data_IF_488582027701
#
_entry.id   IF_488582027701
#
_cell.length_a   1.000
_cell.length_b   1.000
_cell.length_c   1.000
_cell.angle_alpha   90.00
_cell.angle_beta   90.00
_cell.angle_gamma   90.00
#
_symmetry.space_group_name_H-M   'P 1'
#
loop_
_entity.id
_entity.type
_entity.pdbx_description
1 polymer ?
#
# COMPACT_ATOMS: atom_id res chain seq x y z
N UNK A 1 -6.93 -13.28 -11.27
CA UNK A 1 -6.13 -13.27 -11.59
C UNK A 1 -4.51 -12.80 -10.84
N UNK A 2 -3.25 -12.48 -10.66
CA UNK A 2 -2.72 -11.78 -9.56
C UNK A 2 -1.91 -10.70 -10.39
N UNK A 3 -1.15 -10.07 -9.79
CA UNK A 3 -0.06 -8.91 -9.84
C UNK A 3 0.16 -8.38 -8.81
N UNK A 4 1.60 -7.82 -9.14
CA UNK A 4 2.31 -7.59 -8.05
C UNK A 4 1.72 -5.73 -7.77
N UNK A 5 1.76 -5.37 -6.79
CA UNK A 5 1.18 -3.93 -6.17
C UNK A 5 2.65 -3.34 -5.73
N UNK A 6 3.51 -2.51 -6.21
CA UNK A 6 4.49 -1.38 -5.92
C UNK A 6 4.14 -0.47 -4.88
N UNK A 7 3.83 -0.84 -3.55
CA UNK A 7 3.20 0.47 -2.33
C UNK A 7 4.23 0.51 -1.70
N UNK A 8 5.50 0.04 -1.58
CA UNK A 8 6.52 0.99 -1.23
C UNK A 8 6.77 2.58 -1.70
N UNK A 9 7.07 1.65 -3.27
CA UNK A 9 7.02 2.96 -4.35
C UNK A 9 6.41 3.71 -4.21
N UNK A 10 5.03 3.65 -4.48
CA UNK A 10 3.80 4.75 -4.36
C UNK A 10 4.03 5.27 -2.98
N UNK A 11 4.19 4.34 -1.44
CA UNK A 11 4.37 5.39 -0.65
C UNK A 11 5.51 6.42 -0.29
N UNK A 12 6.90 5.81 -0.47
CA UNK A 12 7.93 6.50 -1.09
C UNK A 12 7.92 8.02 -1.42
N UNK A 13 7.59 8.02 -3.09
CA UNK A 13 6.84 9.06 -3.92
C UNK A 13 5.84 9.94 -2.95
N UNK A 14 5.00 9.76 -2.39
CA UNK A 14 3.76 9.76 -1.21
C UNK A 14 4.62 11.03 -0.66
N UNK A 15 5.39 10.08 0.46
CA UNK A 15 6.17 11.21 1.89
C UNK A 15 7.11 11.65 0.77
N UNK A 16 7.45 11.90 -0.39
CA UNK A 16 8.74 13.10 -0.39
C UNK A 16 7.66 14.11 -1.11
N UNK A 17 6.62 13.67 -1.93
CA UNK A 17 5.44 14.98 -2.64
C UNK A 17 5.26 15.49 -1.03
N UNK A 18 4.71 15.06 -0.12
CA UNK A 18 4.01 16.16 1.53
C UNK A 18 5.07 16.45 1.81
N UNK A 19 6.64 16.10 1.69
CA UNK A 19 7.48 16.91 2.65
C UNK A 19 7.85 18.12 1.72
N UNK A 20 8.17 18.15 0.45
CA UNK A 20 8.45 19.32 -0.62
C UNK A 20 7.52 20.13 -0.61
N UNK A 21 6.26 19.73 0.03
CA UNK A 21 5.03 21.15 -0.36
C UNK A 21 4.69 21.22 1.36
N UNK A 22 5.02 20.36 2.18
CA UNK A 22 4.45 20.76 3.36
C UNK A 22 4.32 22.33 3.60
N UNK A 23 5.19 23.45 3.23
CA UNK A 23 4.81 24.73 3.32
C UNK A 23 3.59 25.39 2.87
N UNK A 24 2.68 25.11 1.79
CA UNK A 24 1.90 25.15 1.11
C UNK A 24 0.62 24.57 1.85
N UNK A 25 0.71 23.64 2.44
CA UNK A 25 -0.33 23.07 3.53
C UNK A 25 -0.66 23.45 4.76
N UNK A 26 0.31 24.17 5.24
CA UNK A 26 -0.09 25.78 6.14
C UNK A 26 -1.43 26.28 5.76
N UNK A 27 -2.03 26.83 4.01
CA UNK A 27 -2.81 27.25 3.49
C UNK A 27 -3.94 26.98 3.93
N UNK A 28 -4.29 25.68 3.43
CA UNK A 28 -5.24 24.44 2.83
C UNK A 28 -5.61 23.64 3.75
N UNK A 29 -6.34 23.55 4.72
CA UNK A 29 -7.18 22.40 5.50
C UNK A 29 -6.75 20.93 4.96
N UNK A 30 -6.72 20.50 3.44
CA UNK A 30 -7.13 19.27 3.40
C UNK A 30 -7.01 19.78 1.69
N UNK A 31 -6.13 18.63 0.76
CA UNK A 31 -5.26 18.49 -0.51
C UNK A 31 -5.05 16.85 -0.49
N UNK A 32 -5.67 16.79 -2.28
CA UNK A 32 -5.33 15.38 -2.73
C UNK A 32 -4.45 15.63 -3.76
N UNK A 33 -3.61 14.72 -3.68
CA UNK A 33 -2.67 14.07 -4.65
C UNK A 33 -2.66 12.56 -5.31
N UNK A 34 -2.38 12.57 -6.19
CA UNK A 34 -1.77 11.63 -7.12
C UNK A 34 -0.30 10.98 -7.21
N UNK A 35 0.20 10.01 -7.47
CA UNK A 35 1.39 9.58 -7.35
C UNK A 35 1.56 8.54 -7.98
N UNK A 36 2.57 7.84 -8.77
CA UNK A 36 3.02 7.36 -10.13
C UNK A 36 2.66 7.64 -11.53
N UNK A 37 2.52 7.00 -12.38
CA UNK A 37 2.42 5.11 -12.49
C UNK A 37 3.52 4.49 -11.86
N UNK A 38 3.42 3.80 -11.06
CA UNK A 38 4.33 2.38 -10.89
C UNK A 38 3.81 1.03 -11.17
N UNK A 39 4.76 0.53 -12.32
CA UNK A 39 4.27 -0.86 -13.06
C UNK A 39 2.86 -1.00 -13.20
N UNK A 40 2.04 0.48 -13.77
CA UNK A 40 0.52 1.04 -13.73
C UNK A 40 0.20 1.37 -12.95
N UNK A 41 0.20 0.92 -11.32
CA UNK A 41 -0.34 1.65 -9.94
C UNK A 41 0.00 2.96 -9.89
N UNK A 42 -1.21 3.52 -9.57
CA UNK A 42 -1.14 4.93 -9.13
C UNK A 42 -1.75 4.91 -7.17
N UNK A 43 -1.36 6.11 -7.04
CA UNK A 43 -1.94 6.14 -5.59
C UNK A 43 -2.74 7.79 -5.27
N UNK A 44 -4.00 7.74 -5.30
CA UNK A 44 -4.88 8.82 -4.48
C UNK A 44 -4.44 9.03 -2.96
N UNK A 45 -3.89 10.41 -3.07
CA UNK A 45 -4.13 10.23 -1.47
C UNK A 45 -4.89 11.69 -0.94
N UNK A 46 -4.87 11.80 0.38
CA UNK A 46 -5.33 12.76 1.07
C UNK A 46 -4.30 13.29 2.00
N UNK A 47 -3.90 14.67 2.13
CA UNK A 47 -3.19 14.87 3.31
C UNK A 47 -3.78 16.08 3.82
N UNK A 48 -4.48 15.91 5.44
CA UNK A 48 -4.77 16.98 5.89
C UNK A 48 -4.07 17.85 7.09
N UNK A 49 -4.34 18.64 7.90
CA UNK A 49 -3.85 19.53 9.24
C UNK A 49 -4.44 18.43 10.39
N UNK A 50 -3.35 18.10 11.35
CA UNK A 50 -3.66 17.12 12.18
C UNK A 50 -3.47 18.24 13.29
N UNK A 51 -4.57 18.46 14.10
CA UNK A 51 -4.16 18.94 15.77
C UNK A 51 -2.78 18.42 16.02
N UNK A 52 -1.66 18.88 16.61
CA UNK A 52 -1.16 18.50 17.88
C UNK A 52 -1.56 17.85 19.15
N UNK A 53 -1.18 16.51 19.68
CA UNK A 53 -1.53 16.55 20.73
C UNK A 53 -1.18 17.12 22.15
N UNK A 54 -2.05 17.16 23.04
CA UNK A 54 -1.54 18.19 24.25
C UNK A 54 -0.47 17.86 24.73
N UNK A 55 0.46 16.40 24.57
CA UNK A 55 1.48 16.09 24.54
C UNK A 55 2.94 16.85 23.59
N UNK A 56 2.67 16.82 22.43
CA UNK A 56 3.20 17.37 21.54
C UNK A 56 3.04 19.25 21.82
N UNK A 57 1.76 19.48 22.02
CA UNK A 57 2.18 21.02 22.40
C UNK A 57 2.88 21.40 23.90
N UNK A 58 3.20 20.59 24.82
CA UNK A 58 4.04 20.86 26.12
C UNK A 58 5.37 20.88 25.52
N UNK A 59 6.08 19.69 24.24
CA UNK A 59 6.86 19.53 23.94
C UNK A 59 7.73 20.90 23.14
N UNK A 60 6.65 21.49 22.03
CA UNK A 60 6.96 22.39 21.18
C UNK A 60 6.75 23.83 21.75
N UNK A 61 6.78 24.03 23.48
CA UNK A 61 6.85 25.19 23.60
C UNK A 61 5.33 26.05 23.67
N UNK A 62 4.06 25.57 23.84
CA UNK A 62 2.72 25.99 23.59
C UNK A 62 1.70 27.04 22.95
N UNK A 63 3.05 27.21 21.65
CA UNK A 63 2.51 27.52 20.74
C UNK A 63 1.45 26.27 19.71
N UNK A 64 0.45 26.78 19.29
CA UNK A 64 -0.69 26.10 18.42
C UNK A 64 0.16 25.49 16.87
N UNK A 65 0.33 24.88 17.27
CA UNK A 65 1.18 24.16 16.24
C UNK A 65 0.35 22.98 15.13
N UNK A 66 0.45 22.62 13.86
CA UNK A 66 -0.27 21.31 13.17
C UNK A 66 0.81 21.02 12.61
N UNK A 67 0.35 19.40 12.89
CA UNK A 67 1.24 18.50 11.96
C UNK A 67 0.27 18.12 10.72
N UNK A 68 1.49 18.10 9.77
CA UNK A 68 0.60 17.57 8.48
C UNK A 68 0.45 16.06 8.20
N UNK A 69 -0.21 15.90 8.38
CA UNK A 69 0.17 13.88 7.77
C UNK A 69 -0.98 13.64 6.91
N UNK A 70 -1.03 12.37 6.32
CA UNK A 70 -1.73 11.58 4.84
C UNK A 70 -3.04 10.98 5.96
N UNK A 71 -4.30 11.43 5.67
CA UNK A 71 -5.14 10.60 6.10
C UNK A 71 -5.97 9.49 5.48
N UNK A 72 -5.48 9.90 4.49
CA UNK A 72 -5.96 8.76 3.41
C UNK A 72 -5.47 8.11 2.22
N UNK A 73 -5.08 7.08 1.87
CA UNK A 73 -4.49 6.52 0.36
C UNK A 73 -5.69 5.56 -0.27
N UNK A 74 -5.77 5.42 -1.82
CA UNK A 74 -6.16 4.65 -2.42
C UNK A 74 -5.34 4.30 -3.59
N UNK A 75 -4.91 2.99 -3.88
CA UNK A 75 -4.46 2.65 -5.12
C UNK A 75 -5.21 2.00 -5.87
N UNK A 76 -4.92 2.55 -7.41
CA UNK A 76 -5.63 2.28 -8.42
C UNK A 76 -5.21 1.52 -9.66
N UNK A 77 -5.73 0.44 -10.44
CA UNK A 77 -4.63 -0.10 -11.46
C UNK A 77 -5.27 0.25 -12.54
N UNK A 78 -4.00 0.42 -13.12
CA UNK A 78 -4.51 1.16 -14.98
C UNK A 78 -4.58 -0.59 -15.64
N UNK A 79 -5.72 0.40 -16.84
CA UNK A 79 -6.72 -1.04 -17.76
C UNK A 79 -5.26 -2.18 -18.78
N UNK A 80 -3.94 -1.29 -18.45
CA UNK A 80 -2.89 -1.99 -19.37
C UNK A 80 -2.56 -2.94 -19.18
N UNK A 81 -2.35 -3.04 -17.34
CA UNK A 81 -1.83 -3.69 -16.82
C UNK A 81 -2.49 -5.17 -16.91
N UNK A 82 -2.36 -6.51 -17.34
CA UNK A 82 -2.74 -7.62 -17.48
C UNK A 82 -2.28 -8.21 -16.08
N UNK A 83 -3.11 -8.87 -15.39
CA UNK A 83 -2.05 -10.19 -14.03
C UNK A 83 -2.31 -11.64 -14.72
N UNK A 84 -1.32 -11.99 -14.20
CA UNK A 84 -1.21 -13.51 -14.08
C UNK A 84 -2.38 -14.65 -13.91
N UNK A 85 -2.62 -15.59 -14.81
CA UNK A 85 -3.10 -16.68 -14.01
C UNK A 85 -2.33 -17.92 -12.72
N UNK A 86 -3.21 -18.46 -12.42
CA UNK A 86 -2.58 -19.56 -11.54
C UNK A 86 -1.47 -20.12 -12.41
N UNK A 87 -1.39 -20.64 -13.58
CA UNK A 87 -0.44 -21.53 -13.73
C UNK A 87 0.42 -20.10 -14.63
N UNK A 88 0.74 -19.14 -14.75
CA UNK A 88 1.69 -18.43 -14.95
C UNK A 88 2.40 -17.86 -14.01
N UNK A 89 1.74 -17.39 -13.06
CA UNK A 89 2.05 -17.25 -11.43
C UNK A 89 2.97 -18.14 -11.00
N UNK A 90 3.04 -19.32 -11.02
CA UNK A 90 4.02 -20.57 -10.48
C UNK A 90 4.82 -21.08 -11.43
N UNK A 91 5.56 -20.13 -12.64
CA UNK A 91 6.40 -20.56 -13.40
C UNK A 91 7.74 -19.69 -12.76
N UNK A 92 8.95 -20.14 -12.69
CA UNK A 92 9.98 -19.27 -12.01
C UNK A 92 10.50 -18.08 -13.20
N UNK A 93 9.56 -17.53 -13.92
CA UNK A 93 9.97 -16.55 -14.99
C UNK A 93 8.51 -15.44 -14.59
N UNK A 94 7.86 -15.83 -13.75
CA UNK A 94 6.55 -14.50 -13.54
C UNK A 94 6.39 -14.06 -13.00
N UNK A 95 5.93 -12.73 -13.06
CA UNK A 95 5.69 -10.97 -12.21
C UNK A 95 5.85 -11.97 -10.94
N UNK A 96 5.20 -12.74 -10.45
CA UNK A 96 5.03 -13.47 -9.20
C UNK A 96 6.16 -13.68 -8.36
N UNK A 97 6.84 -15.03 -9.17
CA UNK A 97 7.71 -15.55 -8.56
C UNK A 97 8.83 -14.66 -8.18
N UNK A 98 9.28 -13.62 -9.64
CA UNK A 98 10.21 -12.16 -9.05
C UNK A 98 9.78 -11.03 -8.03
N UNK A 99 8.78 -11.19 -7.86
CA UNK A 99 8.60 -10.44 -6.74
C UNK A 99 8.91 -10.53 -5.57
N UNK A 100 8.14 -12.23 -5.23
CA UNK A 100 8.75 -12.64 -3.87
C UNK A 100 10.44 -12.66 -3.71
N UNK A 101 10.96 -13.26 -4.67
CA UNK A 101 12.28 -13.51 -4.61
C UNK A 101 13.31 -12.11 -4.86
N UNK A 102 12.76 -11.19 -4.80
CA UNK A 102 13.30 -9.94 -4.81
C UNK A 102 12.98 -9.59 -2.89
N UNK A 103 11.87 -9.67 -2.52
CA UNK A 103 11.60 -9.38 -1.32
C UNK A 103 12.25 -10.21 0.28
N UNK A 104 13.48 -11.09 -0.80
CA UNK A 104 14.13 -12.07 -0.08
C UNK A 104 13.10 -13.06 1.10
N UNK A 105 13.79 -14.13 1.63
CA UNK A 105 13.12 -15.11 2.29
C UNK A 105 12.81 -14.72 3.97
N UNK A 106 12.09 -15.44 4.24
CA UNK A 106 11.68 -14.70 6.03
C UNK A 106 10.69 -13.88 6.03
N UNK A 107 10.22 -12.86 5.04
CA UNK A 107 9.54 -11.66 5.04
C UNK A 107 7.87 -12.42 4.73
N UNK A 108 6.84 -11.60 5.33
CA UNK A 108 5.24 -11.78 5.56
C UNK A 108 4.89 -11.12 3.88
N UNK A 109 4.16 -12.15 3.01
CA UNK A 109 3.89 -11.48 2.00
C UNK A 109 1.99 -10.82 2.26
N UNK A 110 1.98 -9.72 1.76
CA UNK A 110 0.77 -9.18 2.22
C UNK A 110 -0.41 -9.88 0.69
N UNK A 111 -1.15 -10.47 0.88
CA UNK A 111 -2.43 -11.17 -0.72
C UNK A 111 -3.59 -10.19 0.02
N UNK A 112 -4.12 -9.13 -0.92
CA UNK A 112 -5.38 -8.47 -0.98
C UNK A 112 -5.90 -9.43 -2.12
N UNK A 113 -7.24 -9.80 -1.13
CA UNK A 113 -8.11 -10.73 -2.03
C UNK A 113 -9.48 -10.07 -2.16
N UNK A 114 -9.79 -10.13 -3.74
CA UNK A 114 -11.28 -10.12 -3.97
C UNK A 114 -12.21 -11.59 -3.96
N UNK A 115 -13.12 -11.22 -3.97
CA UNK A 115 -14.51 -12.34 -3.40
C UNK A 115 -14.47 -13.73 -4.58
N UNK A 116 -14.15 -12.83 -5.85
CA UNK A 116 -13.85 -14.19 -6.49
C UNK A 116 -13.01 -14.87 -6.59
N UNK A 117 -11.80 -14.49 -5.72
CA UNK A 117 -9.83 -14.68 -6.27
C UNK A 117 -9.81 -15.69 -4.95
N UNK A 118 -10.59 -16.32 -3.99
CA UNK A 118 -9.89 -17.20 -3.11
C UNK A 118 -9.36 -18.47 -3.36
N UNK A 119 -10.20 -19.07 -4.59
CA UNK A 119 -9.31 -20.59 -4.68
C UNK A 119 -7.94 -20.30 -5.62
N UNK A 120 -7.67 -19.47 -6.44
CA UNK A 120 -6.01 -18.78 -6.87
C UNK A 120 -5.85 -18.34 -5.67
N UNK A 121 -6.23 -17.09 -4.44
CA UNK A 121 -5.24 -16.97 -3.10
C UNK A 121 -4.83 -18.26 -2.63
N UNK A 122 -5.93 -19.33 -2.31
CA UNK A 122 -5.47 -20.96 -1.48
C UNK A 122 -4.29 -21.14 -1.81
N UNK A 123 -4.38 -21.56 -3.59
CA UNK A 123 -3.11 -21.95 -4.20
C UNK A 123 -1.82 -21.32 -3.93
N UNK A 124 -2.01 -20.15 -4.41
CA UNK A 124 -0.75 -19.06 -3.93
C UNK A 124 -0.29 -18.59 -3.02
N UNK A 125 -1.08 -19.05 -1.83
CA UNK A 125 -0.60 -19.47 -0.65
C UNK A 125 0.45 -20.48 -0.03
N UNK A 126 -0.02 -21.73 -0.45
CA UNK A 126 0.15 -23.13 -0.40
C UNK A 126 1.61 -22.89 -1.08
N UNK A 127 1.88 -22.53 -2.19
CA UNK A 127 3.10 -22.11 -2.53
C UNK A 127 4.04 -20.99 -2.21
N UNK A 128 3.74 -20.11 -2.03
CA UNK A 128 4.35 -19.27 -1.26
C UNK A 128 5.03 -19.75 -0.05
N UNK A 129 3.95 -20.54 1.09
CA UNK A 129 4.42 -21.11 2.19
C UNK A 129 5.23 -22.51 1.70
N UNK A 130 5.68 -23.17 0.89
CA UNK A 130 6.50 -24.31 0.21
C UNK A 130 7.84 -23.55 -0.50
N UNK A 131 7.85 -22.23 -0.47
CA UNK A 131 8.98 -21.53 -0.37
C UNK A 131 9.37 -20.78 1.06
N UNK A 132 8.86 -21.10 1.55
CA UNK A 132 8.94 -20.47 3.03
C UNK A 132 8.59 -19.17 3.04
N UNK A 133 8.04 -18.62 2.83
CA UNK A 133 6.93 -17.14 2.85
C UNK A 133 5.99 -17.48 3.85
N UNK A 134 5.52 -16.53 4.68
CA UNK A 134 4.56 -16.18 5.43
C UNK A 134 3.64 -15.50 5.05
N UNK A 135 2.28 -15.89 4.70
CA UNK A 135 1.60 -15.09 3.76
C UNK A 135 -0.02 -14.67 4.58
N UNK A 136 -0.26 -13.06 4.52
CA UNK A 136 -1.44 -12.55 5.95
C UNK A 136 -2.45 -11.86 4.02
N UNK A 137 -3.46 -13.19 4.40
CA UNK A 137 -4.64 -12.50 3.95
C UNK A 137 -4.98 -11.11 4.28
N UNK A 138 -5.59 -10.44 3.15
CA UNK A 138 -6.36 -9.29 3.29
C UNK A 138 -7.53 -9.13 2.48
N UNK A 139 -8.65 -9.84 2.99
CA UNK A 139 -9.96 -9.75 2.11
C UNK A 139 -10.47 -8.70 2.02
N UNK A 140 -10.89 -8.28 0.80
CA UNK A 140 -11.75 -6.85 -0.25
C UNK A 140 -13.44 -7.03 -0.44
N UNK A 141 -14.23 -6.29 -0.31
CA UNK A 141 -15.29 -6.23 -1.14
C UNK A 141 -15.09 -6.02 -2.58
N UNK A 142 -16.11 -6.16 -3.53
CA UNK A 142 -15.87 -6.01 -4.95
C UNK A 142 -16.01 -4.67 -4.98
N UNK A 143 -15.24 -4.22 -5.80
CA UNK A 143 -15.22 -2.84 -6.41
C UNK A 143 -14.40 -1.64 -5.32
N UNK A 144 -14.06 -2.34 -4.16
CA UNK A 144 -13.75 -1.62 -3.33
C UNK A 144 -12.07 -1.61 -3.47
N UNK A 145 -11.01 -0.45 -3.77
CA UNK A 145 -9.56 -0.08 -4.32
C UNK A 145 -8.80 -0.77 -2.96
N UNK A 146 -7.57 -0.96 -2.86
CA UNK A 146 -6.58 -1.11 -1.86
C UNK A 146 -6.20 0.26 -1.48
N UNK A 147 -6.45 0.74 -0.28
CA UNK A 147 -7.02 1.38 0.44
C UNK A 147 -5.94 1.29 2.03
N UNK A 148 -5.70 2.61 2.46
CA UNK A 148 -5.13 2.71 3.78
C UNK A 148 -4.62 3.60 4.76
N UNK A 149 -4.50 4.23 5.45
CA UNK A 149 -3.92 5.12 6.58
C UNK A 149 -2.61 5.21 7.37
N UNK A 150 -1.94 5.96 7.56
CA UNK A 150 -0.64 5.73 8.18
C UNK A 150 -1.19 5.50 9.22
N UNK A 151 -2.09 5.41 10.06
CA UNK A 151 -2.55 5.21 11.39
C UNK A 151 -2.94 3.28 11.18
N UNK A 152 -3.11 2.74 9.80
CA UNK A 152 -3.29 1.44 9.88
C UNK A 152 -2.42 0.01 10.59
N UNK A 153 -2.94 -0.62 10.21
CA UNK A 153 -2.08 -1.77 10.88
C UNK A 153 -1.34 -2.85 10.21
N UNK A 154 -0.04 -2.74 10.34
CA UNK A 154 0.81 -3.89 9.54
C UNK A 154 0.34 -5.09 9.86
N UNK A 155 -0.14 -5.48 8.68
CA UNK A 155 -0.49 -7.27 8.48
C UNK A 155 0.98 -7.97 9.02
N UNK A 156 0.26 -9.32 10.43
CA UNK A 156 0.94 -10.05 10.52
C UNK A 156 0.60 -11.29 9.88
N UNK A 157 1.80 -12.06 9.22
CA UNK A 157 1.09 -13.37 8.64
C UNK A 157 0.42 -14.06 9.65
N UNK A 158 -0.39 -15.30 9.18
CA UNK A 158 -1.02 -16.54 9.50
C UNK A 158 -0.34 -17.61 9.04
#
# INVERSE_FOLDING_TARGET
RVSYVPINELLMELKDQVMKRGSWLAKYREHHGKVGPYRGYTMDYIVERQALSALDQLSNGGSGGFRVGVSKWEISRSADIAGESLEQAMQNNSEFFQAITEIGSGSTLTFWVYPDSFDLYRSLQKHAHSLGYQVAGRPLPFGVPIAGSPAGTRSAGQ
#
